data_IF_564722349992
#
_entry.id   IF_564722349992
#
_cell.length_a   1.000
_cell.length_b   1.000
_cell.length_c   1.000
_cell.angle_alpha   90.00
_cell.angle_beta   90.00
_cell.angle_gamma   90.00
#
_symmetry.space_group_name_H-M   'P 1'
#
loop_
_entity.id
_entity.type
_entity.pdbx_description
1 polymer ?
#
# COMPACT_ATOMS: atom_id res chain seq x y z
N UNK A 1 21.05 -15.83 2.76
CA UNK A 1 19.91 -14.91 2.86
C UNK A 1 19.74 -14.28 4.43
N UNK A 2 20.17 -13.64 4.30
CA UNK A 2 20.03 -12.55 5.72
C UNK A 2 18.54 -13.13 6.66
N UNK A 3 18.08 -14.13 7.18
CA UNK A 3 16.74 -14.25 7.23
C UNK A 3 16.16 -14.32 8.75
N UNK A 4 17.19 -12.95 9.49
CA UNK A 4 17.26 -12.88 10.81
C UNK A 4 16.11 -11.37 10.85
N UNK A 5 15.57 -11.13 9.68
CA UNK A 5 14.80 -9.81 9.51
C UNK A 5 13.09 -10.45 10.01
N UNK A 6 12.31 -10.37 10.67
CA UNK A 6 10.99 -10.29 10.92
C UNK A 6 9.54 -9.38 10.01
N UNK A 7 9.20 -9.99 9.37
CA UNK A 7 7.88 -9.00 8.30
C UNK A 7 6.88 -9.02 9.27
N UNK A 8 5.88 -7.83 9.22
CA UNK A 8 4.53 -7.84 9.05
C UNK A 8 3.89 -7.62 8.29
N UNK A 9 2.79 -8.20 7.65
CA UNK A 9 1.78 -8.03 6.81
C UNK A 9 0.70 -6.98 7.17
N UNK A 10 0.29 -5.60 6.80
CA UNK A 10 -1.05 -5.16 7.15
C UNK A 10 -1.86 -5.04 6.11
N UNK A 11 -3.08 -5.33 6.19
CA UNK A 11 -4.04 -5.48 5.44
C UNK A 11 -5.46 -4.51 5.93
N UNK A 12 -5.62 -3.71 5.16
CA UNK A 12 -6.75 -2.86 5.38
C UNK A 12 -7.95 -3.46 4.67
N UNK A 13 -8.74 -3.87 5.49
CA UNK A 13 -10.13 -4.38 4.32
C UNK A 13 -11.52 -3.19 4.49
N UNK A 14 -12.14 -3.27 3.41
CA UNK A 14 -13.50 -3.10 3.56
C UNK A 14 -14.79 -3.59 2.24
N UNK A 15 -15.19 -4.43 3.10
CA UNK A 15 -16.52 -4.91 1.86
C UNK A 15 -15.61 -5.93 0.72
N UNK A 16 -15.11 -6.37 1.55
CA UNK A 16 -13.72 -6.81 0.42
C UNK A 16 -13.83 -8.76 -0.05
N UNK A 17 -15.22 -9.41 0.34
CA UNK A 17 -15.40 -10.52 0.61
C UNK A 17 -15.43 -11.57 -0.22
N UNK A 18 -14.94 -10.80 -1.70
CA UNK A 18 -15.43 -11.83 -3.00
C UNK A 18 -13.97 -12.27 -3.16
N UNK A 19 -13.11 -11.33 -2.79
CA UNK A 19 -11.51 -11.42 -3.24
C UNK A 19 -10.71 -11.89 -1.69
N UNK A 20 -11.11 -11.14 -0.74
CA UNK A 20 -9.86 -11.43 0.44
C UNK A 20 -9.51 -12.68 0.96
N UNK A 21 -10.33 -14.10 0.64
CA UNK A 21 -9.63 -15.38 0.47
C UNK A 21 -8.15 -15.80 -0.56
N UNK A 22 -8.78 -15.43 -1.71
CA UNK A 22 -7.18 -15.85 -2.80
C UNK A 22 -6.46 -14.60 -2.51
N UNK A 23 -6.33 -13.32 -1.78
CA UNK A 23 -5.45 -12.43 -1.26
C UNK A 23 -4.57 -13.28 0.07
N UNK A 24 -5.46 -13.49 1.16
CA UNK A 24 -4.56 -13.74 1.94
C UNK A 24 -4.27 -15.50 1.88
N UNK A 25 -4.59 -16.49 0.76
CA UNK A 25 -4.08 -17.53 0.70
C UNK A 25 -2.61 -17.38 -0.08
N UNK A 26 -2.81 -16.11 -0.94
CA UNK A 26 -1.51 -15.70 -1.48
C UNK A 26 -0.22 -14.78 -0.41
N UNK A 27 -0.52 -14.22 0.21
CA UNK A 27 0.10 -13.94 1.53
C UNK A 27 0.52 -14.83 2.00
N UNK A 28 -0.19 -15.99 2.61
CA UNK A 28 0.30 -17.31 3.31
C UNK A 28 1.34 -18.30 2.58
N UNK A 29 1.29 -18.07 1.47
CA UNK A 29 2.19 -18.95 0.38
C UNK A 29 3.39 -18.31 0.36
N UNK A 30 3.44 -17.20 0.87
CA UNK A 30 5.22 -16.47 0.82
C UNK A 30 6.41 -17.22 1.34
N UNK A 31 7.39 -17.45 0.25
CA UNK A 31 8.62 -18.51 0.70
C UNK A 31 9.14 -17.76 1.77
N UNK A 32 9.32 -16.37 2.01
CA UNK A 32 9.67 -15.81 3.36
C UNK A 32 8.95 -15.35 4.60
N UNK A 33 9.74 -16.32 5.72
CA UNK A 33 8.75 -16.38 7.17
C UNK A 33 8.16 -15.32 7.34
N UNK A 34 6.67 -15.08 7.51
CA UNK A 34 6.20 -14.06 8.18
C UNK A 34 5.94 -13.97 9.59
N UNK A 35 6.42 -13.39 10.18
CA UNK A 35 6.21 -12.82 11.28
C UNK A 35 4.52 -13.17 12.51
N UNK A 36 3.84 -12.32 11.27
CA UNK A 36 2.03 -11.83 11.59
C UNK A 36 1.66 -10.99 10.33
N UNK A 37 0.30 -11.45 9.93
CA UNK A 37 -0.73 -10.66 9.44
C UNK A 37 -1.56 -9.90 10.58
N UNK A 38 -1.58 -8.48 10.52
CA UNK A 38 -2.62 -7.76 11.06
C UNK A 38 -3.60 -7.37 9.98
N UNK A 39 -4.72 -7.20 9.93
CA UNK A 39 -6.01 -7.43 9.26
C UNK A 39 -7.21 -6.21 9.96
N UNK A 40 -7.08 -5.07 9.74
CA UNK A 40 -8.18 -3.96 10.08
C UNK A 40 -8.88 -3.75 9.13
N UNK A 41 -10.33 -4.29 9.82
CA UNK A 41 -11.58 -3.67 8.85
C UNK A 41 -11.83 -2.59 9.39
N UNK A 42 -12.72 -2.12 8.33
CA UNK A 42 -12.95 -0.52 8.46
C UNK A 42 -14.78 -0.75 8.90
N UNK A 43 -15.29 -1.32 9.06
CA UNK A 43 -16.58 -1.66 8.96
C UNK A 43 -17.41 -2.63 7.73
N UNK A 44 -16.97 -3.33 7.18
CA UNK A 44 -17.60 -4.10 6.39
C UNK A 44 -18.93 -4.82 6.96
N UNK A 45 -19.42 -4.75 5.67
CA UNK A 45 -21.22 -5.23 6.01
C UNK A 45 -21.91 -6.57 5.35
N UNK A 46 -20.68 -7.04 4.45
CA UNK A 46 -21.00 -8.13 3.52
C UNK A 46 -19.95 -9.42 4.75
N UNK A 47 -19.41 -10.81 4.25
CA UNK A 47 -18.89 -11.44 4.49
C UNK A 47 -17.27 -11.35 5.05
N UNK A 48 -17.04 -10.15 4.34
CA UNK A 48 -15.22 -10.21 4.90
C UNK A 48 -15.08 -10.55 6.58
N UNK A 49 -15.60 -9.75 7.62
CA UNK A 49 -15.62 -10.26 8.77
C UNK A 49 -15.39 -11.45 9.39
N UNK A 50 -16.39 -12.21 8.77
CA UNK A 50 -17.15 -13.78 8.97
C UNK A 50 -15.51 -14.43 8.16
N UNK A 51 -15.10 -14.05 7.48
CA UNK A 51 -14.37 -14.70 6.52
C UNK A 51 -12.42 -14.84 7.54
N UNK A 52 -12.50 -13.15 7.56
CA UNK A 52 -10.80 -12.81 7.95
C UNK A 52 -11.06 -13.63 9.45
N UNK A 53 -12.42 -13.97 10.69
CA UNK A 53 -12.29 -14.47 11.79
C UNK A 53 -12.06 -16.05 11.93
N UNK A 54 -12.16 -16.27 10.14
CA UNK A 54 -11.76 -17.72 10.27
C UNK A 54 -10.80 -18.12 9.90
N UNK A 55 -10.18 -17.32 8.96
CA UNK A 55 -8.60 -16.87 9.14
C UNK A 55 -8.04 -17.30 9.93
N UNK A 56 -8.11 -16.06 11.09
CA UNK A 56 -7.29 -15.83 12.12
C UNK A 56 -7.58 -16.92 13.53
N UNK A 57 -8.42 -17.37 13.36
CA UNK A 57 -8.88 -18.84 14.16
C UNK A 57 -7.96 -19.48 13.35
N UNK A 58 -7.79 -19.95 12.03
CA UNK A 58 -7.16 -20.97 11.75
C UNK A 58 -5.76 -20.90 11.86
N UNK A 59 -5.56 -19.96 11.32
CA UNK A 59 -3.22 -19.29 11.52
C UNK A 59 -3.49 -18.47 12.58
N UNK A 60 -2.66 -18.81 13.68
CA UNK A 60 -2.45 -17.89 14.67
C UNK A 60 -1.18 -16.69 13.75
N UNK A 61 -0.42 -16.84 13.31
CA UNK A 61 -0.30 -15.55 12.97
C UNK A 61 -0.96 -14.24 12.62
N UNK A 62 -2.18 -14.90 12.34
CA UNK A 62 -3.55 -13.82 11.79
C UNK A 62 -3.99 -13.44 12.83
N UNK A 63 -3.91 -11.93 13.08
CA UNK A 63 -4.91 -11.16 14.03
C UNK A 63 -5.47 -10.09 13.14
N UNK A 64 -6.79 -10.49 13.48
CA UNK A 64 -7.87 -9.82 12.98
C UNK A 64 -8.63 -9.08 14.14
N UNK A 65 -8.77 -7.50 13.91
CA UNK A 65 -9.17 -6.63 14.17
C UNK A 65 -10.42 -5.98 13.46
N UNK A 66 -11.56 -4.75 14.23
CA UNK A 66 -12.73 -4.10 13.56
C UNK A 66 -12.55 -3.19 14.14
N UNK A 67 -12.51 -1.85 13.05
CA UNK A 67 -13.23 -0.44 14.05
C UNK A 67 -14.20 -0.49 14.23
N UNK A 68 -14.78 0.73 15.31
CA UNK A 68 -15.87 0.70 15.64
C UNK A 68 -16.83 1.61 14.37
N UNK A 69 -16.26 2.42 13.83
CA UNK A 69 -16.83 2.86 12.49
C UNK A 69 -15.43 3.39 11.39
N UNK A 70 -16.05 3.55 9.95
CA UNK A 70 -15.39 3.72 9.13
C UNK A 70 -14.61 4.77 9.22
N UNK A 71 -13.18 4.31 9.59
CA UNK A 71 -12.39 6.06 9.50
C UNK A 71 -11.77 6.21 8.00
N UNK A 72 -12.12 5.19 6.99
CA UNK A 72 -11.17 5.32 5.77
C UNK A 72 -9.69 5.21 5.75
N UNK A 73 -9.54 4.61 4.44
CA UNK A 73 -8.41 3.73 4.29
C UNK A 73 -7.25 4.36 4.55
N UNK A 74 -7.09 5.38 4.71
CA UNK A 74 -5.57 6.48 5.28
C UNK A 74 -5.48 6.18 6.82
N UNK A 75 -6.34 5.99 7.30
CA UNK A 75 -6.34 5.91 8.94
C UNK A 75 -6.53 4.33 9.21
N UNK A 76 -7.52 3.48 8.43
CA UNK A 76 -7.11 2.31 8.87
C UNK A 76 -6.08 1.56 8.33
N UNK A 77 -4.86 1.80 7.63
CA UNK A 77 -3.72 1.80 7.14
C UNK A 77 -3.01 2.07 8.57
N UNK A 78 -2.73 3.13 8.67
CA UNK A 78 -1.77 3.86 9.75
C UNK A 78 -2.35 3.21 11.09
N UNK A 79 -3.77 2.27 11.42
CA UNK A 79 -3.75 2.30 12.56
C UNK A 79 -2.92 0.39 12.66
N UNK A 80 -3.52 0.14 11.57
CA UNK A 80 -2.95 -1.20 11.41
C UNK A 80 -1.34 -1.45 11.66
N UNK A 81 -0.33 -0.25 10.87
CA UNK A 81 0.77 -0.04 10.88
C UNK A 81 1.41 0.37 12.20
N UNK A 82 0.38 0.65 13.30
CA UNK A 82 1.13 1.02 14.70
C UNK A 82 1.21 -0.53 15.40
N UNK A 83 0.36 -0.76 15.01
CA UNK A 83 0.40 -2.86 15.69
C UNK A 83 1.78 -3.29 15.52
N UNK A 84 1.94 -3.21 14.55
CA UNK A 84 3.24 -4.16 13.56
C UNK A 84 4.71 -4.05 14.43
N UNK A 85 4.72 -5.37 14.50
CA UNK A 85 5.94 -5.59 15.46
C UNK A 85 7.33 -6.36 14.29
N UNK A 86 7.34 -6.63 13.48
CA UNK A 86 7.82 -7.01 12.58
C UNK A 86 9.57 -5.74 12.28
N UNK A 87 10.82 -6.31 11.50
CA UNK A 87 11.44 -4.92 12.01
C UNK A 87 11.01 -4.33 10.44
N UNK A 88 10.17 -5.26 9.53
CA UNK A 88 9.64 -4.48 8.05
C UNK A 88 8.10 -4.77 8.08
N UNK A 89 7.84 -3.95 7.51
CA UNK A 89 6.22 -3.63 7.69
C UNK A 89 5.60 -4.09 5.91
N UNK A 90 4.58 -4.60 4.98
CA UNK A 90 4.45 -4.74 4.13
C UNK A 90 2.82 -4.40 3.93
N UNK A 91 2.39 -3.59 3.22
CA UNK A 91 1.13 -3.37 2.98
C UNK A 91 0.68 -4.29 2.16
N UNK A 92 -0.74 -4.54 1.97
CA UNK A 92 -1.63 -5.57 1.45
C UNK A 92 -2.99 -4.45 1.35
N UNK A 93 -3.81 -4.70 -0.23
CA UNK A 93 -4.62 -4.60 -0.51
C UNK A 93 -5.37 -5.77 -0.50
N UNK A 94 -7.19 -6.17 -0.24
CA UNK A 94 -7.81 -6.83 0.10
C UNK A 94 -7.80 -7.58 -1.08
N UNK A 95 -8.17 -7.16 -2.54
CA UNK A 95 -7.98 -7.66 -3.79
C UNK A 95 -6.93 -8.00 -4.57
N UNK A 96 -5.67 -7.80 -3.86
CA UNK A 96 -4.62 -8.41 -4.95
C UNK A 96 -4.39 -9.51 -4.90
N UNK A 97 -3.38 -9.96 -5.07
CA UNK A 97 -2.35 -11.27 -5.76
C UNK A 97 -1.10 -11.31 -5.43
N UNK A 98 -0.50 -11.55 -4.02
CA UNK A 98 1.19 -12.03 -4.01
C UNK A 98 2.02 -13.31 -4.79
N UNK A 99 2.55 -13.15 -5.70
CA UNK A 99 3.62 -13.57 -6.12
C UNK A 99 4.71 -14.51 -4.97
N UNK A 100 5.00 -15.57 -4.73
CA UNK A 100 5.52 -16.19 -3.56
C UNK A 100 6.64 -15.69 -3.09
N UNK A 101 7.59 -14.90 -4.38
CA UNK A 101 8.46 -14.12 -3.67
C UNK A 101 8.52 -12.98 -3.29
N UNK A 102 7.90 -12.48 -3.38
CA UNK A 102 7.26 -10.69 -3.14
C UNK A 102 8.20 -10.53 -1.67
N UNK A 103 8.12 -10.81 -0.84
CA UNK A 103 8.64 -10.50 0.39
C UNK A 103 10.01 -10.91 0.26
N UNK A 104 10.40 -12.09 -0.14
CA UNK A 104 11.66 -12.43 -0.11
C UNK A 104 12.78 -11.74 -0.99
N UNK A 105 12.30 -10.98 -2.13
CA UNK A 105 12.99 -10.52 -2.84
C UNK A 105 12.97 -8.94 -2.55
N UNK A 106 11.93 -8.36 -1.84
CA UNK A 106 11.90 -7.00 -0.93
C UNK A 106 13.23 -7.05 0.39
N UNK A 107 12.82 -7.85 0.98
CA UNK A 107 13.60 -8.23 2.22
C UNK A 107 15.30 -8.12 1.36
N UNK A 108 15.50 -9.13 0.68
CA UNK A 108 16.91 -8.93 0.17
C UNK A 108 17.11 -7.39 -0.59
N UNK A 109 16.42 -6.68 -0.82
CA UNK A 109 16.69 -5.65 -2.09
C UNK A 109 17.12 -4.16 -0.88
N UNK A 110 15.40 -4.12 0.37
CA UNK A 110 15.93 -2.97 0.69
C UNK A 110 16.91 -2.31 1.65
N UNK A 111 18.25 -3.02 1.92
CA UNK A 111 19.55 -2.74 2.37
C UNK A 111 19.14 -1.73 3.03
N UNK A 112 19.32 -0.23 3.30
CA UNK A 112 19.67 0.69 4.40
C UNK A 112 18.08 1.87 4.15
N UNK A 113 17.56 1.90 2.82
CA UNK A 113 16.47 2.14 2.32
C UNK A 113 15.50 2.60 3.34
N UNK A 114 14.80 3.21 3.67
CA UNK A 114 13.07 3.33 4.29
C UNK A 114 11.97 2.44 3.86
N UNK A 115 11.77 2.62 2.33
CA UNK A 115 11.01 1.56 1.20
C UNK A 115 12.08 0.76 0.39
N UNK A 116 11.10 -0.50 0.02
CA UNK A 116 11.65 -1.15 -0.94
C UNK A 116 10.18 -1.24 -1.72
N UNK A 117 9.95 -1.12 -3.10
CA UNK A 117 8.66 -1.26 -3.97
C UNK A 117 9.31 -1.86 -4.96
N UNK A 118 8.31 -2.60 -5.44
CA UNK A 118 8.29 -3.15 -6.61
C UNK A 118 7.26 -2.90 -7.93
N UNK A 119 7.96 -3.24 -9.19
CA UNK A 119 6.84 -3.18 -10.54
C UNK A 119 5.82 -4.37 -10.11
N UNK A 120 4.27 -4.36 -10.69
CA UNK A 120 3.22 -5.30 -10.57
C UNK A 120 2.57 -5.42 -11.76
N UNK A 121 1.82 -6.15 -11.90
CA UNK A 121 1.16 -6.48 -13.26
C UNK A 121 -0.52 -5.88 -12.83
N UNK A 122 -1.02 -4.93 -13.70
CA UNK A 122 -1.92 -5.11 -13.71
C UNK A 122 -3.44 -5.25 -14.67
N UNK A 123 -4.61 -5.66 -14.32
CA UNK A 123 -5.72 -6.67 -14.93
C UNK A 123 -6.65 -6.61 -14.34
N UNK A 124 -8.20 -6.83 -15.51
CA UNK A 124 -9.57 -7.33 -14.82
C UNK A 124 -9.09 -8.96 -14.75
N UNK A 125 -8.50 -9.60 -15.11
CA UNK A 125 -8.11 -10.97 -14.48
C UNK A 125 -6.87 -11.50 -15.45
N UNK A 126 -5.58 -12.75 -14.73
CA UNK A 126 -4.44 -12.55 -14.91
C UNK A 126 -4.47 -13.34 -15.93
N UNK A 127 -4.91 -12.97 -17.28
CA UNK A 127 -4.87 -13.39 -18.67
C UNK A 127 -4.56 -12.24 -19.10
N UNK A 128 -5.18 -11.45 -18.82
CA UNK A 128 -5.28 -10.25 -19.65
C UNK A 128 -4.94 -8.86 -18.28
N UNK A 129 -3.34 -8.84 -18.79
CA UNK A 129 -2.80 -8.22 -17.84
C UNK A 129 -1.39 -7.40 -18.68
N UNK A 130 -1.23 -6.03 -17.95
CA UNK A 130 -0.13 -4.93 -18.34
C UNK A 130 0.65 -4.35 -17.00
N UNK A 131 2.15 -4.33 -17.66
CA UNK A 131 3.25 -4.17 -16.35
C UNK A 131 2.91 -3.31 -16.01
N UNK A 132 2.88 -2.56 -14.68
CA UNK A 132 2.97 -1.13 -14.45
C UNK A 132 4.52 -0.85 -14.10
N UNK A 133 4.92 -0.01 -14.54
CA UNK A 133 6.53 -0.10 -13.76
C UNK A 133 6.31 1.62 -13.40
N UNK A 134 6.46 1.69 -12.29
CA UNK A 134 6.25 3.62 -11.71
C UNK A 134 7.55 4.26 -12.26
N UNK A 135 7.47 5.25 -13.19
CA UNK A 135 8.71 5.73 -13.08
C UNK A 135 9.41 6.81 -11.73
N UNK A 136 10.62 6.04 -11.53
CA UNK A 136 11.24 6.45 -10.01
C UNK A 136 11.93 7.69 -10.48
N UNK A 137 11.50 9.40 -9.72
CA UNK A 137 12.55 10.04 -10.18
C UNK A 137 11.90 11.23 -8.94
N UNK A 138 12.31 12.06 -8.36
CA UNK A 138 12.01 13.34 -7.47
C UNK A 138 10.57 13.54 -8.22
N UNK A 139 10.98 14.22 -9.39
CA UNK A 139 9.68 14.72 -10.01
C UNK A 139 9.05 14.38 -9.81
N UNK A 140 8.77 12.86 -10.42
CA UNK A 140 7.57 12.23 -10.51
C UNK A 140 7.26 11.75 -8.93
N UNK A 141 7.72 11.96 -7.85
CA UNK A 141 7.23 12.03 -6.60
C UNK A 141 6.60 13.14 -6.14
N UNK A 142 6.37 14.29 -6.88
CA UNK A 142 5.63 15.42 -6.24
C UNK A 142 4.31 15.14 -7.15
N UNK A 143 4.08 14.32 -8.03
CA UNK A 143 2.80 14.58 -9.16
C UNK A 143 2.35 13.20 -8.09
N UNK A 144 2.49 11.98 -8.16
CA UNK A 144 2.05 10.60 -7.57
C UNK A 144 2.86 9.83 -7.22
N UNK A 145 2.69 9.09 -5.69
CA UNK A 145 3.29 8.09 -5.22
C UNK A 145 3.19 6.55 -5.97
N UNK A 146 4.00 5.90 -5.44
CA UNK A 146 3.71 4.22 -5.40
C UNK A 146 2.55 3.78 -5.26
N UNK A 147 2.21 2.94 -5.53
CA UNK A 147 0.97 2.22 -4.88
C UNK A 147 0.92 1.29 -3.73
N UNK A 148 0.85 1.78 -2.60
CA UNK A 148 1.14 0.80 -1.06
C UNK A 148 1.39 -0.56 -1.58
N UNK A 149 0.12 -1.25 -2.03
CA UNK A 149 0.51 -3.00 -2.38
C UNK A 149 1.83 -3.46 -2.84
N UNK A 150 2.60 -2.11 -3.28
CA UNK A 150 3.86 -2.70 -3.72
C UNK A 150 4.86 -2.77 -2.56
N UNK A 151 4.74 -2.07 -1.62
CA UNK A 151 5.68 -1.63 -0.23
C UNK A 151 6.19 -2.29 0.34
N UNK A 152 7.31 -2.50 0.82
CA UNK A 152 8.02 -2.91 2.45
C UNK A 152 8.57 -1.75 2.75
N UNK A 153 8.63 -1.63 3.98
CA UNK A 153 8.83 -0.48 4.76
C UNK A 153 9.42 -1.06 6.14
N UNK A 154 10.54 0.31 6.55
CA UNK A 154 10.85 -0.06 8.01
C UNK A 154 9.88 -0.04 8.96
N UNK A 155 9.80 -0.88 9.85
CA UNK A 155 8.76 -0.79 10.88
C UNK A 155 8.94 0.80 11.73
N UNK A 156 10.19 1.49 12.44
CA UNK A 156 10.39 2.23 12.36
C UNK A 156 10.44 3.76 11.88
N UNK A 157 10.35 3.75 10.43
CA UNK A 157 9.96 4.63 9.41
C UNK A 157 8.55 4.92 9.33
N UNK A 158 7.59 3.57 9.39
CA UNK A 158 6.26 3.56 9.10
C UNK A 158 5.60 3.93 10.32
N UNK A 159 6.08 3.62 11.67
CA UNK A 159 5.79 4.15 13.17
C UNK A 159 6.00 5.63 13.24
N UNK A 160 6.07 6.47 12.86
CA UNK A 160 6.38 7.74 12.70
C UNK A 160 5.45 8.48 12.10
N UNK A 161 4.87 9.18 13.34
CA UNK A 161 3.37 9.86 13.15
C UNK A 161 3.24 10.72 12.08
N UNK A 162 4.82 11.30 12.02
CA UNK A 162 4.58 12.84 11.50
C UNK A 162 4.95 12.72 10.18
N UNK A 163 5.15 11.16 9.24
CA UNK A 163 4.89 10.63 8.03
C UNK A 163 3.74 10.63 7.43
N UNK A 164 2.90 10.58 8.05
CA UNK A 164 1.44 10.63 7.96
C UNK A 164 0.59 11.49 7.33
N UNK A 165 0.86 12.21 6.28
CA UNK A 165 0.77 13.47 6.20
C UNK A 165 -0.74 13.93 6.18
N UNK A 166 -1.30 15.05 6.51
CA UNK A 166 -3.02 14.72 6.36
C UNK A 166 -3.58 15.16 5.27
N UNK A 167 -4.81 14.42 4.80
CA UNK A 167 -5.06 14.84 3.04
C UNK A 167 -4.19 14.47 2.10
N UNK A 168 -3.39 13.36 2.58
CA UNK A 168 -2.55 13.08 1.36
C UNK A 168 -3.04 11.36 1.63
N UNK A 169 -2.74 10.55 0.40
CA UNK A 169 -3.17 9.35 0.25
C UNK A 169 -1.55 8.79 1.17
N UNK A 170 -1.69 7.80 2.06
CA UNK A 170 -0.90 7.05 2.89
C UNK A 170 0.63 6.90 1.57
N UNK A 171 0.50 6.00 1.19
CA UNK A 171 1.26 5.28 0.61
C UNK A 171 2.24 6.70 -0.31
N UNK A 172 1.41 8.08 -0.93
CA UNK A 172 2.69 8.91 -1.49
C UNK A 172 3.22 9.85 -0.31
N UNK A 173 2.36 9.91 0.50
CA UNK A 173 3.09 10.41 1.85
C UNK A 173 3.78 10.07 2.38
N UNK A 174 4.34 9.00 2.35
CA UNK A 174 5.32 7.37 2.82
C UNK A 174 6.51 7.92 2.14
N UNK A 175 6.41 7.49 0.89
CA UNK A 175 7.43 7.81 -0.10
C UNK A 175 7.61 9.37 -0.41
N UNK A 176 7.22 10.42 -0.54
CA UNK A 176 7.80 11.36 0.48
C UNK A 176 8.78 11.59 0.94
N UNK A 177 8.15 11.17 2.06
CA UNK A 177 8.87 11.21 3.67
C UNK A 177 10.19 10.60 3.48
N UNK A 178 9.52 9.64 2.72
CA UNK A 178 11.60 8.51 2.96
C UNK A 178 12.40 9.08 1.58
N UNK A 179 11.56 9.75 0.55
CA UNK A 179 12.68 10.26 0.28
C UNK A 179 13.65 11.14 0.74
N UNK A 180 13.23 11.77 1.79
CA UNK A 180 13.68 12.61 2.87
C UNK A 180 14.60 12.51 3.68
N UNK A 181 14.24 10.99 3.86
CA UNK A 181 15.11 10.57 5.13
C UNK A 181 15.93 9.58 4.70
N UNK A 182 15.51 8.23 4.57
CA UNK A 182 16.79 6.93 4.45
C UNK A 182 16.65 6.95 3.14
N UNK A 183 15.87 6.90 2.16
CA UNK A 183 15.91 6.82 0.72
C UNK A 183 14.75 5.66 0.29
N UNK A 184 14.45 5.54 -0.88
CA UNK A 184 13.71 4.37 -1.77
C UNK A 184 14.27 3.70 -2.73
N UNK A 185 13.94 2.53 -2.90
CA UNK A 185 14.99 1.25 -3.92
C UNK A 185 13.52 0.73 -4.46
N UNK A 186 13.99 0.25 -5.78
CA UNK A 186 13.04 -0.91 -6.32
C UNK A 186 13.56 -2.54 -6.86
N UNK A 187 12.71 -2.91 -7.18
CA UNK A 187 13.03 -3.94 -7.30
C UNK A 187 11.98 -4.05 -8.88
N UNK A 188 12.87 -4.17 -9.94
CA UNK A 188 12.64 -4.09 -10.95
C UNK A 188 11.90 -5.31 -11.72
N UNK A 189 11.05 -5.86 -10.93
CA UNK A 189 10.06 -7.63 -11.04
C UNK A 189 8.75 -7.08 -10.55
N UNK A 190 7.61 -7.71 -11.69
CA UNK A 190 6.40 -7.40 -11.35
C UNK A 190 6.12 -8.78 -10.10
N UNK A 191 5.89 -8.18 -8.80
CA UNK A 191 5.74 -9.63 -7.55
C UNK A 191 4.05 -9.59 -7.11
N UNK A 192 3.74 -8.59 -7.63
CA UNK A 192 2.28 -8.92 -7.41
C UNK A 192 1.36 -8.40 -8.68
N UNK A 193 -0.25 -8.78 -8.92
CA UNK A 193 -1.09 -8.77 -10.01
C UNK A 193 -2.14 -7.92 -8.73
N UNK A 194 -1.91 -6.79 -9.32
CA UNK A 194 -3.21 -5.88 -8.67
C UNK A 194 -4.36 -6.02 -10.07
N UNK A 195 -5.94 -6.35 -8.69
CA UNK A 195 -7.03 -6.54 -9.65
C UNK A 195 -7.42 -4.98 -9.62
N UNK A 196 -7.73 -5.01 -11.00
CA UNK A 196 -8.85 -3.77 -11.55
C UNK A 196 -10.24 -4.11 -10.85
N UNK A 197 -10.13 -3.38 -10.05
CA UNK A 197 -12.17 -3.29 -9.55
C UNK A 197 -12.29 -1.98 -9.30
N UNK A 198 -13.48 -1.69 -9.84
CA UNK A 198 -14.44 -0.74 -10.03
C UNK A 198 -14.99 -0.40 -8.66
N UNK A 199 -15.33 -1.01 -7.75
CA UNK A 199 -15.47 -0.87 -6.25
C UNK A 199 -14.40 -0.46 -6.05
N UNK A 200 -13.60 -0.13 -6.32
CA UNK A 200 -11.81 0.36 -4.98
C UNK A 200 -12.52 1.75 -4.90
N UNK A 201 -12.23 1.76 -3.27
CA UNK A 201 -12.04 3.26 -2.77
C UNK A 201 -11.40 4.16 -3.96
N UNK A 202 -10.17 4.44 -4.21
CA UNK A 202 -10.01 5.36 -5.34
C UNK A 202 -10.82 5.45 -6.68
N UNK A 203 -11.75 4.57 -6.87
CA UNK A 203 -12.88 5.06 -8.04
C UNK A 203 -14.51 5.33 -7.74
N UNK A 204 -14.78 4.75 -6.04
CA UNK A 204 -15.73 6.00 -5.28
C UNK A 204 -15.09 7.31 -5.38
N UNK A 205 -14.05 7.80 -4.63
CA UNK A 205 -13.70 8.96 -4.49
C UNK A 205 -13.33 9.69 -5.89
N UNK A 206 -13.22 9.46 -7.12
CA UNK A 206 -13.12 9.73 -7.86
C UNK A 206 -14.52 10.22 -8.75
N UNK A 207 -15.58 9.15 -8.38
CA UNK A 207 -16.66 9.02 -8.42
C UNK A 207 -17.20 10.35 -8.08
N UNK A 208 -17.04 10.89 -6.83
CA UNK A 208 -17.80 11.63 -5.91
C UNK A 208 -16.99 12.70 -6.11
N UNK A 209 -16.39 12.77 -6.60
CA UNK A 209 -15.23 14.38 -7.32
C UNK A 209 -15.33 14.71 -8.59
N UNK A 210 -17.00 13.88 -8.95
CA UNK A 210 -17.44 14.46 -10.42
C UNK A 210 -16.55 14.33 -11.71
N UNK A 211 -15.29 13.77 -11.20
CA UNK A 211 -14.39 13.29 -12.45
C UNK A 211 -15.07 11.86 -12.95
N UNK A 212 -16.00 12.48 -14.30
CA UNK A 212 -16.13 11.18 -15.42
C UNK A 212 -14.59 10.47 -15.73
N UNK A 213 -14.20 9.48 -15.27
CA UNK A 213 -13.45 8.70 -16.18
C UNK A 213 -13.62 8.30 -17.81
N UNK A 214 -13.50 9.96 -18.46
CA UNK A 214 -13.61 9.46 -19.77
C UNK A 214 -12.14 8.85 -20.32
N UNK A 215 -11.86 8.06 -21.09
CA UNK A 215 -11.19 7.21 -21.64
C UNK A 215 -9.78 8.00 -22.50
N UNK A 216 -9.64 9.26 -22.20
CA UNK A 216 -8.82 9.92 -22.98
C UNK A 216 -7.18 9.76 -22.21
N UNK A 217 -6.53 9.38 -22.42
CA UNK A 217 -5.36 8.60 -21.66
C UNK A 217 -4.24 9.84 -21.24
N UNK A 218 -4.59 10.92 -21.87
CA UNK A 218 -3.48 12.16 -21.92
C UNK A 218 -3.46 12.68 -21.12
N UNK A 219 -4.37 13.35 -20.14
CA UNK A 219 -4.54 14.55 -19.66
C UNK A 219 -4.71 14.18 -17.97
N UNK A 220 -4.87 13.14 -17.80
CA UNK A 220 -5.45 13.46 -16.32
C UNK A 220 -4.63 12.99 -15.02
N UNK A 221 -3.72 11.79 -15.42
CA UNK A 221 -2.35 12.02 -14.71
C UNK A 221 -1.58 13.25 -13.97
N UNK A 222 -1.75 14.34 -15.39
CA UNK A 222 -1.38 15.76 -14.91
C UNK A 222 -2.09 16.34 -13.82
N UNK A 223 -3.93 16.30 -14.33
CA UNK A 223 -4.67 16.91 -13.61
C UNK A 223 -4.67 16.55 -12.03
N UNK A 224 -4.83 15.29 -12.15
CA UNK A 224 -4.50 14.26 -10.53
C UNK A 224 -3.00 15.32 -9.61
N UNK A 225 -1.76 14.73 -10.75
CA UNK A 225 -0.26 15.17 -10.36
C UNK A 225 -0.87 17.13 -9.66
N UNK A 226 -1.47 17.65 -10.15
CA UNK A 226 -1.65 19.16 -9.95
C UNK A 226 -2.56 19.17 -8.66
N UNK A 227 -3.05 18.53 -8.53
CA UNK A 227 -4.45 18.37 -7.11
C UNK A 227 -3.45 17.89 -6.07
N UNK A 228 -2.88 16.81 -6.76
CA UNK A 228 -1.89 16.60 -5.41
C UNK A 228 -0.54 17.88 -5.24
N UNK A 229 -0.18 17.69 -5.85
CA UNK A 229 1.06 19.30 -5.66
C UNK A 229 0.30 20.42 -5.23
N UNK A 230 -1.13 20.96 -5.15
CA UNK A 230 -1.42 21.59 -4.16
C UNK A 230 -2.19 21.41 -2.80
N UNK A 231 -2.09 19.91 -2.79
CA UNK A 231 -2.22 19.20 -1.52
C UNK A 231 -0.93 19.40 -0.54
N UNK A 232 0.02 19.47 -1.21
CA UNK A 232 1.29 19.12 -0.40
C UNK A 232 1.68 21.08 0.16
N UNK A 233 1.11 21.95 -1.00
CA UNK A 233 1.53 23.13 -1.01
C UNK A 233 0.86 23.38 0.13
N UNK A 234 -0.27 22.72 0.47
CA UNK A 234 -0.58 23.01 1.78
C UNK A 234 -0.25 22.63 3.35
N UNK A 235 0.63 21.54 3.25
CA UNK A 235 1.32 20.76 4.43
C UNK A 235 2.06 21.89 5.22
N UNK A 236 2.10 21.83 6.46
CA UNK A 236 2.97 22.78 7.51
C UNK A 236 4.28 22.58 7.59
N UNK A 237 4.51 21.77 6.93
CA UNK A 237 6.48 21.12 6.60
C UNK A 237 6.69 21.29 5.10
N UNK A 238 5.58 22.42 4.50
CA UNK A 238 5.91 21.93 2.90
C UNK A 238 7.42 23.31 2.31
N UNK A 239 7.54 23.76 3.43
CA UNK A 239 9.32 24.80 2.77
C UNK A 239 10.60 24.31 3.60
N UNK A 240 10.13 23.05 4.17
CA UNK A 240 10.99 21.87 4.57
C UNK A 240 11.41 20.64 3.24
N UNK A 241 10.07 20.47 1.98
CA UNK A 241 10.11 19.54 1.49
C UNK A 241 10.66 20.35 0.03
N UNK A 242 10.69 22.08 0.02
CA UNK A 242 10.87 22.88 -1.15
C UNK A 242 12.72 22.89 -0.72
N UNK A 243 12.96 23.07 0.13
CA UNK A 243 14.14 23.44 0.26
C UNK A 243 15.35 22.27 0.08
N UNK A 244 14.46 21.14 -0.13
CA UNK A 244 15.22 19.72 -0.51
C UNK A 244 15.23 19.49 -1.86
N UNK A 245 14.28 20.05 -2.77
CA UNK A 245 13.96 19.85 -4.20
C UNK A 245 14.35 20.72 -5.43
N UNK A 246 14.90 22.02 -4.25
CA UNK A 246 15.71 23.45 -4.97
C UNK A 246 17.03 23.70 -4.06
#
# INVERSE_FOLDING_TARGET
>A
MNTDKTVSIIMGTYNGAEYIREQLDSILSQTYPLKEIIIQDDGSTDDTVAICTAYAEKYPIIHFSRNASNLGFNQNFKSAAMKATGDFVAFSDQDDVWFPTKIEKQVAAIGNHDICFSTHLRGADREHTHLVNPQYSLEALLFCGFAGHTMLLRREFIQTSEYWLPNIMYDWSLAICAQLHGGIVMVDEPLNWHRTNLASACHEELKQAGKKMDARPTYQPYLYGIANYRRLQQQPNWQMLYTYIY
#
